data_IF_890290402066
#
_entry.id   IF_890290402066
#
_cell.length_a   1.000
_cell.length_b   1.000
_cell.length_c   1.000
_cell.angle_alpha   90.00
_cell.angle_beta   90.00
_cell.angle_gamma   90.00
#
_symmetry.space_group_name_H-M   'P 1'
#
loop_
_entity.id
_entity.type
_entity.pdbx_description
1 polymer ?
#
# COMPACT_ATOMS: atom_id res chain seq x y z
N UNK A 1 -10.38 1.06 26.77
CA UNK A 1 -10.85 0.61 25.46
C UNK A 1 -11.87 -1.05 25.46
N UNK A 2 -12.77 -0.87 24.88
CA UNK A 2 -13.36 -2.81 25.09
C UNK A 2 -12.90 -3.25 24.24
N UNK A 3 -11.89 -4.14 24.70
CA UNK A 3 -11.49 -5.16 23.67
C UNK A 3 -12.37 -6.45 22.97
N UNK A 4 -13.64 -6.22 23.41
CA UNK A 4 -14.75 -7.16 22.72
C UNK A 4 -15.42 -6.46 21.88
N UNK A 5 -15.78 -5.40 21.84
CA UNK A 5 -16.32 -4.03 20.99
C UNK A 5 -15.29 -4.00 19.54
N UNK A 6 -13.93 -3.62 19.77
CA UNK A 6 -12.95 -3.65 19.06
C UNK A 6 -12.54 -5.03 18.05
N UNK A 7 -12.40 -6.42 18.54
CA UNK A 7 -12.38 -7.44 18.20
C UNK A 7 -13.45 -7.76 17.28
N UNK A 8 -14.92 -7.95 17.98
CA UNK A 8 -16.14 -7.96 16.93
C UNK A 8 -16.19 -7.38 15.67
N UNK A 9 -15.95 -5.80 15.50
CA UNK A 9 -15.74 -4.92 14.39
C UNK A 9 -14.67 -5.68 13.36
N UNK A 10 -13.77 -5.37 13.78
CA UNK A 10 -12.42 -6.00 12.96
C UNK A 10 -13.30 -7.78 12.01
N UNK A 11 -13.34 -8.45 13.34
CA UNK A 11 -14.04 -9.48 12.53
C UNK A 11 -15.39 -9.49 11.54
N UNK A 12 -15.93 -8.54 11.67
CA UNK A 12 -17.31 -8.01 11.04
C UNK A 12 -16.42 -7.38 9.40
N UNK A 13 -15.59 -6.23 9.55
CA UNK A 13 -14.54 -6.25 8.61
C UNK A 13 -14.13 -7.18 7.59
N UNK A 14 -13.60 -7.95 8.44
CA UNK A 14 -12.99 -9.15 8.02
C UNK A 14 -13.47 -9.83 6.89
N UNK A 15 -15.13 -10.08 7.69
CA UNK A 15 -16.12 -11.22 6.88
C UNK A 15 -16.38 -10.39 6.02
N UNK A 16 -16.93 -9.27 5.68
CA UNK A 16 -16.93 -8.50 4.71
C UNK A 16 -16.15 -8.61 3.77
N UNK A 17 -14.52 -8.40 3.62
CA UNK A 17 -13.33 -8.27 2.84
C UNK A 17 -13.57 -10.12 2.11
N UNK A 18 -13.95 -10.88 3.10
CA UNK A 18 -13.93 -12.14 2.94
C UNK A 18 -15.08 -12.32 1.88
N UNK A 19 -15.95 -12.12 1.88
CA UNK A 19 -17.78 -12.08 1.01
C UNK A 19 -17.38 -11.21 -0.25
N UNK A 20 -16.63 -10.27 0.05
CA UNK A 20 -15.66 -9.67 -1.63
C UNK A 20 -14.55 -9.68 -1.96
N UNK A 21 -14.05 -11.05 -1.24
CA UNK A 21 -12.98 -11.25 -2.16
C UNK A 21 -12.55 -11.40 -3.54
N UNK A 22 -13.14 -11.82 -4.94
CA UNK A 22 -12.76 -12.23 -5.52
C UNK A 22 -13.23 -10.59 -6.35
N UNK A 23 -14.34 -9.94 -6.05
CA UNK A 23 -14.19 -8.64 -6.82
C UNK A 23 -12.70 -8.01 -6.22
N UNK A 24 -12.28 -8.18 -5.39
CA UNK A 24 -10.88 -7.23 -4.43
C UNK A 24 -9.92 -7.35 -5.36
N UNK A 25 -9.81 -9.28 -5.48
CA UNK A 25 -9.01 -9.76 -5.84
C UNK A 25 -8.47 -9.18 -7.52
N UNK A 26 -9.84 -9.11 -8.12
CA UNK A 26 -10.11 -8.39 -9.47
C UNK A 26 -9.03 -7.30 -9.98
N UNK A 27 -9.40 -6.58 -8.57
CA UNK A 27 -9.09 -4.90 -8.66
C UNK A 27 -7.90 -4.41 -8.35
N UNK A 28 -7.51 -5.31 -7.39
CA UNK A 28 -6.33 -5.27 -7.01
C UNK A 28 -4.88 -5.69 -7.46
N UNK A 29 -5.60 -6.91 -8.21
CA UNK A 29 -4.47 -7.71 -9.41
C UNK A 29 -4.13 -7.69 -10.42
N UNK A 30 -5.53 -7.16 -11.68
CA UNK A 30 -5.72 -7.07 -12.66
C UNK A 30 -4.66 -6.36 -13.25
N UNK A 31 -4.33 -5.11 -12.86
CA UNK A 31 -3.82 -3.93 -13.14
C UNK A 31 -2.33 -4.21 -12.59
N UNK A 32 -1.52 -4.49 -11.45
CA UNK A 32 -0.12 -5.04 -11.69
C UNK A 32 0.24 -5.94 -12.54
N UNK A 33 -0.40 -7.12 -12.65
CA UNK A 33 -0.35 -8.44 -13.08
C UNK A 33 0.06 -7.97 -14.54
N UNK A 34 -0.75 -7.44 -15.27
CA UNK A 34 -0.84 -6.64 -16.08
C UNK A 34 0.04 -6.05 -16.90
N UNK A 35 1.16 -5.30 -15.98
CA UNK A 35 2.40 -4.23 -16.09
C UNK A 35 3.80 -5.53 -15.71
N UNK A 36 3.40 -6.71 -14.74
CA UNK A 36 4.20 -7.94 -14.91
C UNK A 36 4.16 -8.67 -16.14
N UNK A 37 3.13 -8.74 -16.68
CA UNK A 37 3.27 -9.75 -18.10
C UNK A 37 3.92 -8.71 -19.33
N UNK A 38 3.81 -7.31 -19.27
CA UNK A 38 4.20 -6.73 -20.40
C UNK A 38 5.59 -6.02 -19.98
N UNK A 39 5.83 -5.55 -18.81
CA UNK A 39 7.63 -5.41 -18.60
C UNK A 39 8.08 -6.87 -18.14
N UNK A 40 7.75 -7.40 -17.71
CA UNK A 40 8.59 -8.83 -17.11
C UNK A 40 8.40 -10.16 -18.57
N UNK A 41 7.45 -10.01 -18.88
CA UNK A 41 7.06 -11.27 -19.92
C UNK A 41 7.58 -10.82 -21.55
N UNK A 42 6.78 -9.91 -22.12
CA UNK A 42 7.14 -9.77 -23.84
C UNK A 42 8.49 -8.22 -23.74
N UNK A 43 8.28 -6.94 -22.86
CA UNK A 43 9.46 -6.41 -23.33
C UNK A 43 10.51 -7.05 -22.65
N UNK A 44 10.97 -8.08 -22.14
CA UNK A 44 12.10 -9.23 -21.54
C UNK A 44 11.98 -10.22 -22.63
N UNK A 45 11.38 -10.37 -22.94
CA UNK A 45 11.03 -11.80 -24.30
C UNK A 45 11.23 -10.90 -25.88
N UNK A 46 11.24 -10.21 -26.04
CA UNK A 46 11.43 -9.34 -27.29
C UNK A 46 13.08 -8.93 -26.96
N UNK A 47 13.30 -8.57 -25.82
CA UNK A 47 15.08 -8.38 -26.04
C UNK A 47 15.14 -6.16 -25.46
N UNK A 48 13.70 -5.73 -25.28
CA UNK A 48 14.36 -4.66 -24.91
C UNK A 48 14.58 -4.38 -23.34
N UNK A 49 14.36 -5.71 -22.59
CA UNK A 49 15.39 -5.71 -21.18
C UNK A 49 15.44 -6.42 -20.93
N UNK A 50 16.78 -6.37 -20.08
CA UNK A 50 17.39 -7.64 -20.03
C UNK A 50 16.80 -8.56 -18.95
N UNK A 51 17.01 -9.73 -18.88
CA UNK A 51 16.32 -10.84 -18.58
C UNK A 51 16.39 -10.96 -16.60
N UNK A 52 17.37 -9.94 -16.15
CA UNK A 52 17.52 -9.50 -14.66
C UNK A 52 15.99 -8.94 -14.29
N UNK A 53 15.53 -8.00 -15.42
CA UNK A 53 14.71 -7.37 -14.86
C UNK A 53 13.86 -7.64 -14.33
N UNK A 54 12.91 -9.01 -14.26
CA UNK A 54 12.31 -9.57 -13.78
C UNK A 54 12.06 -10.01 -12.47
N UNK A 55 13.60 -10.15 -11.98
CA UNK A 55 13.35 -10.19 -10.30
C UNK A 55 13.47 -8.52 -9.66
N UNK A 56 13.61 -7.41 -10.73
CA UNK A 56 13.82 -6.32 -9.93
C UNK A 56 12.34 -5.74 -9.90
N UNK A 57 11.39 -6.33 -11.12
CA UNK A 57 10.30 -5.52 -10.89
C UNK A 57 9.46 -6.05 -9.58
N UNK A 58 9.46 -7.11 -9.28
CA UNK A 58 8.56 -7.85 -8.27
C UNK A 58 8.72 -7.30 -7.13
N UNK A 59 9.32 -6.68 -6.55
CA UNK A 59 9.18 -5.64 -5.47
C UNK A 59 8.19 -4.46 -5.67
N UNK A 60 8.57 -4.16 -6.46
CA UNK A 60 7.82 -2.58 -6.73
C UNK A 60 6.42 -2.97 -7.06
N UNK A 61 6.03 -4.15 -7.97
CA UNK A 61 4.34 -4.55 -8.19
C UNK A 61 4.09 -4.83 -6.69
N UNK A 62 4.81 -5.66 -5.77
CA UNK A 62 4.78 -5.78 -4.55
C UNK A 62 3.98 -4.36 -3.61
N UNK A 63 4.94 -3.62 -3.73
CA UNK A 63 5.24 -2.01 -3.13
C UNK A 63 3.43 -1.79 -3.44
N UNK A 64 3.00 -1.45 -5.11
CA UNK A 64 1.79 -1.30 -5.93
C UNK A 64 0.70 -1.74 -5.27
N UNK A 65 0.72 -3.17 -5.27
CA UNK A 65 -0.23 -3.86 -4.45
C UNK A 65 -0.87 -3.85 -3.12
N UNK A 66 -0.51 -3.53 -2.10
CA UNK A 66 -0.51 -2.98 -0.73
C UNK A 66 -0.58 -1.88 -0.71
N UNK A 67 0.03 -0.87 -1.36
CA UNK A 67 -0.54 0.69 -1.05
C UNK A 67 -1.63 0.96 -1.66
N UNK A 68 -2.12 0.69 -2.57
CA UNK A 68 -3.68 0.66 -3.58
C UNK A 68 -4.54 -0.39 -2.60
N UNK A 69 -3.76 -1.40 -2.37
CA UNK A 69 -4.88 -2.33 -1.44
C UNK A 69 -5.16 -1.76 0.03
N UNK A 70 -4.20 -1.32 0.30
CA UNK A 70 -4.24 -0.51 1.83
C UNK A 70 -5.42 0.73 2.01
N UNK A 71 -5.06 1.46 0.80
CA UNK A 71 -5.81 2.73 0.47
C UNK A 71 -6.96 2.42 0.28
N UNK A 72 -7.26 1.49 -0.53
CA UNK A 72 -8.81 1.19 -0.79
C UNK A 72 -9.38 0.68 0.07
N UNK A 73 -9.00 -0.09 1.17
CA UNK A 73 -9.80 -0.89 2.07
C UNK A 73 -9.73 0.09 3.55
N UNK A 74 -9.48 0.96 3.19
CA UNK A 74 -9.66 2.19 4.65
C UNK A 74 -10.68 3.12 3.68
N UNK A 75 -10.36 3.72 2.62
CA UNK A 75 -10.63 5.04 2.35
C UNK A 75 -12.18 5.19 1.60
N UNK A 76 -12.31 3.64 0.93
CA UNK A 76 -13.90 3.02 0.13
C UNK A 76 -14.98 2.89 1.15
N UNK A 77 -14.63 2.38 2.80
CA UNK A 77 -15.60 2.03 3.46
C UNK A 77 -15.75 3.19 4.11
N UNK A 78 -14.96 4.29 4.30
CA UNK A 78 -14.79 5.75 5.40
C UNK A 78 -15.69 6.51 4.35
N UNK A 79 -15.32 6.56 3.24
CA UNK A 79 -17.08 8.02 2.50
C UNK A 79 -17.47 6.99 2.28
N UNK A 80 -17.97 5.73 2.39
CA UNK A 80 -19.74 5.43 2.10
C UNK A 80 -20.16 5.49 3.60
N UNK A 81 -19.65 5.22 4.85
CA UNK A 81 -20.03 5.07 5.75
C UNK A 81 -20.47 6.88 6.21
N UNK A 82 -19.78 7.12 5.93
CA UNK A 82 -19.93 9.36 6.21
C UNK A 82 -20.73 9.95 5.35
N UNK A 83 -20.85 9.59 3.84
CA UNK A 83 -21.77 9.90 3.24
C UNK A 83 -22.93 9.44 2.52
N UNK A 84 -23.51 8.09 2.86
CA UNK A 84 -24.17 7.48 2.45
C UNK A 84 -24.90 6.06 3.38
N UNK A 85 -24.55 5.61 4.29
CA UNK A 85 -24.73 4.55 4.88
C UNK A 85 -24.86 4.69 6.37
N UNK A 86 -24.21 5.81 6.86
CA UNK A 86 -24.13 6.42 8.16
C UNK A 86 -24.08 5.84 9.16
N UNK A 87 -23.57 4.64 8.92
CA UNK A 87 -23.13 3.14 9.81
C UNK A 87 -21.91 3.82 10.85
N UNK A 88 -21.37 4.64 10.48
CA UNK A 88 -20.31 5.52 11.30
C UNK A 88 -21.37 6.13 12.64
N UNK A 89 -22.53 6.65 12.49
CA UNK A 89 -22.93 7.00 13.74
C UNK A 89 -23.46 5.56 14.52
N UNK A 90 -23.85 4.45 14.04
CA UNK A 90 -24.11 3.20 14.90
C UNK A 90 -22.64 2.95 15.44
N UNK A 91 -21.60 2.84 14.49
CA UNK A 91 -20.26 2.44 15.41
C UNK A 91 -19.87 3.65 16.36
N UNK A 92 -20.39 4.92 16.73
CA UNK A 92 -20.03 6.11 17.55
C UNK A 92 -21.08 5.51 18.67
N UNK A 93 -22.28 4.90 18.78
CA UNK A 93 -22.86 4.63 19.60
C UNK A 93 -21.81 3.07 20.59
N UNK A 94 -20.95 2.62 19.99
CA UNK A 94 -20.08 1.41 20.55
C UNK A 94 -19.43 2.14 21.83
N UNK A 95 -19.61 1.06 22.98
CA UNK A 95 -18.37 1.89 24.50
C UNK A 95 -17.45 2.23 24.18
N UNK A 96 -15.96 2.78 23.35
CA UNK A 96 -15.24 2.87 23.47
C UNK A 96 -14.82 4.26 22.41
N UNK A 97 -13.54 4.68 22.63
CA UNK A 97 -13.54 6.14 22.25
C UNK A 97 -13.18 5.94 20.88
N UNK A 98 -13.89 7.17 20.25
CA UNK A 98 -13.86 7.32 18.58
C UNK A 98 -12.51 7.00 18.09
N UNK A 99 -11.65 7.56 18.62
CA UNK A 99 -9.81 7.18 17.51
C UNK A 99 -9.70 5.80 17.69
N UNK A 100 -10.39 4.97 18.90
CA UNK A 100 -10.29 3.40 18.45
C UNK A 100 -10.78 3.15 17.35
N UNK A 101 -12.01 3.40 17.15
CA UNK A 101 -12.82 2.91 15.51
C UNK A 101 -11.89 3.14 14.27
N UNK A 102 -10.93 4.68 14.61
CA UNK A 102 -9.79 4.60 13.27
C UNK A 102 -8.99 4.25 13.57
N UNK A 103 -8.33 3.85 14.19
CA UNK A 103 -7.02 2.72 14.51
C UNK A 103 -7.57 1.45 14.34
N UNK A 104 -9.13 0.41 14.13
CA UNK A 104 -9.52 -0.78 14.10
C UNK A 104 -9.44 -0.49 12.36
N UNK A 105 -10.19 0.42 11.81
CA UNK A 105 -9.84 0.93 10.02
C UNK A 105 -8.36 0.56 9.54
N UNK A 106 -7.41 1.00 10.37
CA UNK A 106 -6.13 1.26 10.41
C UNK A 106 -5.41 0.07 10.12
N UNK A 107 -5.80 -0.89 11.00
CA UNK A 107 -5.45 -2.49 11.00
C UNK A 107 -6.22 -3.16 10.33
N UNK A 108 -7.43 -3.27 10.02
CA UNK A 108 -8.47 -3.73 9.15
C UNK A 108 -7.82 -3.81 7.62
N UNK A 109 -7.30 -2.36 7.27
CA UNK A 109 -6.53 -1.91 5.96
C UNK A 109 -5.21 -2.60 5.82
N UNK A 110 -4.40 -2.26 6.92
CA UNK A 110 -3.10 -3.20 7.04
C UNK A 110 -3.32 -4.86 6.80
N UNK A 111 -3.97 -5.24 7.31
CA UNK A 111 -4.27 -7.27 7.17
C UNK A 111 -4.16 -6.87 5.91
N UNK A 112 -5.52 -5.86 4.99
CA UNK A 112 -5.48 -6.51 4.07
C UNK A 112 -4.57 -5.87 2.70
N UNK A 113 -3.72 -4.78 2.86
CA UNK A 113 -2.48 -4.66 2.45
C UNK A 113 -1.58 -5.78 2.40
N UNK A 114 -1.17 -6.49 3.43
CA UNK A 114 -0.35 -7.21 3.62
C UNK A 114 -0.56 -8.84 2.99
N UNK A 115 -2.46 -9.07 2.73
CA UNK A 115 -2.05 -10.15 2.36
C UNK A 115 -2.15 -9.77 0.64
N UNK A 116 -3.02 -8.89 -0.01
CA UNK A 116 -2.37 -8.25 -1.80
C UNK A 116 -0.82 -8.57 -1.41
N UNK A 117 -0.26 -7.73 -1.07
CA UNK A 117 1.19 -7.70 -0.73
C UNK A 117 1.58 -9.44 -1.32
N UNK A 118 1.79 -10.16 0.16
CA UNK A 118 1.61 -12.03 -0.13
C UNK A 118 1.48 -12.58 -1.26
N UNK A 119 -0.01 -12.06 -1.27
CA UNK A 119 -0.91 -12.89 -2.73
C UNK A 119 -0.17 -12.48 -4.11
N UNK A 120 0.19 -11.32 -3.93
CA UNK A 120 1.01 -10.76 -5.80
C UNK A 120 2.17 -11.34 -5.97
N UNK A 121 3.49 -11.87 -5.20
CA UNK A 121 4.20 -12.21 -5.30
C UNK A 121 4.45 -13.20 -5.85
N UNK A 122 3.25 -14.91 -5.02
CA UNK A 122 3.68 -15.73 -5.85
C UNK A 122 2.86 -15.85 -7.70
N UNK A 123 1.91 -14.85 -7.57
CA UNK A 123 1.38 -14.79 -8.96
C UNK A 123 2.09 -13.85 -9.84
N UNK A 124 2.95 -13.17 -9.57
CA UNK A 124 4.01 -12.92 -10.67
C UNK A 124 5.47 -13.11 -10.44
N UNK A 125 5.75 -14.14 -9.23
CA UNK A 125 6.51 -15.21 -9.96
C UNK A 125 6.30 -16.47 -11.02
N UNK A 126 5.10 -17.14 -10.52
CA UNK A 126 4.40 -17.95 -11.43
C UNK A 126 4.63 -17.21 -13.04
N UNK A 127 4.38 -15.94 -13.20
CA UNK A 127 4.06 -15.72 -15.13
C UNK A 127 5.19 -15.25 -15.22
N UNK A 128 6.45 -14.72 -14.49
CA UNK A 128 7.53 -14.74 -14.96
C UNK A 128 8.72 -15.14 -14.91
N UNK A 129 8.26 -16.60 -14.68
CA UNK A 129 9.24 -17.92 -14.70
C UNK A 129 9.27 -18.28 -16.51
N UNK A 130 10.82 -18.49 -16.34
CA UNK A 130 11.54 -19.08 -15.75
C UNK A 130 12.81 -17.70 -15.40
N UNK A 131 13.75 -17.48 -14.43
CA UNK A 131 14.64 -16.24 -14.74
C UNK A 131 14.09 -15.71 -13.54
N UNK A 132 13.40 -15.41 -12.18
CA UNK A 132 13.42 -14.88 -11.15
C UNK A 132 13.86 -15.40 -10.21
N UNK A 133 15.28 -14.74 -9.44
CA UNK A 133 15.65 -15.07 -8.33
C UNK A 133 15.41 -13.82 -7.04
N UNK A 134 14.75 -14.15 -6.14
CA UNK A 134 13.87 -13.72 -5.21
C UNK A 134 14.81 -14.09 -4.10
N UNK A 135 15.36 -13.58 -2.80
CA UNK A 135 16.27 -13.89 -1.96
C UNK A 135 15.92 -13.18 -0.52
N UNK A 136 15.34 -13.39 0.27
CA UNK A 136 15.23 -12.78 1.69
C UNK A 136 16.32 -12.90 2.24
N UNK A 137 17.42 -12.21 2.55
CA UNK A 137 18.38 -12.01 2.81
C UNK A 137 18.32 -10.83 4.48
N UNK A 138 17.30 -10.23 4.84
CA UNK A 138 17.03 -10.11 5.96
C UNK A 138 15.87 -10.19 6.34
N UNK A 139 15.05 -11.16 7.19
CA UNK A 139 13.65 -11.61 7.17
C UNK A 139 13.08 -10.78 8.19
N UNK A 140 13.70 -10.31 9.40
CA UNK A 140 13.25 -9.26 10.06
C UNK A 140 13.09 -8.14 9.21
N UNK A 141 14.05 -7.36 8.81
CA UNK A 141 13.99 -6.31 7.69
C UNK A 141 12.78 -6.55 6.90
N UNK A 142 12.46 -7.30 6.13
CA UNK A 142 11.44 -8.04 4.87
C UNK A 142 10.22 -7.46 5.82
N UNK A 143 9.89 -8.32 7.21
CA UNK A 143 8.62 -7.91 8.59
C UNK A 143 8.40 -6.39 8.45
N UNK A 144 9.65 -5.88 8.81
CA UNK A 144 9.69 -4.62 9.72
C UNK A 144 9.04 -3.53 8.02
N UNK A 145 9.78 -3.66 7.13
CA UNK A 145 9.48 -2.96 5.86
C UNK A 145 7.70 -3.72 5.11
N UNK A 146 7.59 -4.91 5.62
CA UNK A 146 6.01 -4.99 4.68
C UNK A 146 5.15 -4.59 5.94
N UNK A 147 5.51 -4.48 7.21
CA UNK A 147 4.52 -3.74 8.31
C UNK A 147 4.60 -2.31 8.18
N UNK A 148 5.62 -1.50 7.91
CA UNK A 148 5.61 -0.34 7.36
C UNK A 148 4.80 0.51 6.35
N UNK A 149 5.11 -0.55 5.10
CA UNK A 149 4.58 -0.35 4.50
C UNK A 149 2.69 -0.48 3.67
N UNK A 150 2.26 -1.28 4.78
CA UNK A 150 1.04 -1.25 5.59
C UNK A 150 0.17 -0.97 6.24
N UNK A 151 0.96 -0.10 7.32
CA UNK A 151 0.57 0.85 8.25
C UNK A 151 0.39 2.49 7.18
N UNK A 152 1.30 2.77 6.84
CA UNK A 152 1.46 3.84 5.71
C UNK A 152 0.28 3.87 4.29
N UNK A 153 0.16 3.00 3.69
CA UNK A 153 -1.27 2.32 2.74
C UNK A 153 -2.30 2.88 3.95
N UNK A 154 -2.47 1.95 4.48
CA UNK A 154 -3.43 2.08 5.68
C UNK A 154 -3.73 3.52 6.08
N UNK A 155 -3.04 4.26 6.83
CA UNK A 155 -3.11 5.57 7.37
C UNK A 155 -3.06 6.78 6.24
N UNK A 156 -2.39 6.67 4.97
CA UNK A 156 -2.80 7.12 3.89
C UNK A 156 -4.64 6.93 3.68
N UNK A 157 -5.06 5.83 3.60
CA UNK A 157 -6.01 5.67 3.86
C UNK A 157 -7.18 6.54 4.53
N UNK A 158 -7.07 6.30 5.53
CA UNK A 158 -7.75 7.19 6.35
C UNK A 158 -7.53 8.42 6.34
N UNK A 159 -7.01 9.42 6.14
CA UNK A 159 -6.79 10.54 5.63
C UNK A 159 -7.23 11.11 3.95
N UNK A 160 -7.07 9.86 3.31
CA UNK A 160 -7.90 10.36 2.30
C UNK A 160 -9.65 10.36 2.11
N UNK A 161 -10.01 8.79 2.93
CA UNK A 161 -11.52 8.71 3.13
C UNK A 161 -12.08 10.06 4.18
N UNK A 162 -10.90 10.58 5.25
CA UNK A 162 -11.72 11.58 5.71
C UNK A 162 -11.85 13.04 5.18
N UNK A 163 -11.12 13.21 3.98
CA UNK A 163 -11.00 14.61 3.41
C UNK A 163 -11.47 14.57 2.03
N UNK A 164 -11.91 13.78 1.56
CA UNK A 164 -12.41 13.16 -0.01
C UNK A 164 -13.95 13.05 0.09
N UNK A 165 -14.28 13.83 -0.63
CA UNK A 165 -16.18 13.47 -0.78
C UNK A 165 -15.66 12.29 -2.00
N UNK A 166 -17.48 11.71 -2.28
CA UNK A 166 -17.59 10.40 -3.19
C UNK A 166 -17.19 11.40 -4.46
N UNK A 167 -18.05 11.99 -4.81
CA UNK A 167 -17.95 12.53 -6.16
C UNK A 167 -16.04 13.12 -6.80
N UNK A 168 -15.29 13.06 -5.44
CA UNK A 168 -14.01 13.22 -6.02
C UNK A 168 -12.77 12.18 -6.11
N UNK A 169 -13.71 10.96 -5.76
CA UNK A 169 -12.76 9.77 -5.39
C UNK A 169 -11.76 9.31 -6.89
N UNK A 170 -12.60 9.74 -8.09
CA UNK A 170 -12.09 9.57 -9.03
C UNK A 170 -10.34 10.51 -9.22
N UNK A 171 -10.80 11.48 -8.80
CA UNK A 171 -9.87 12.82 -8.59
C UNK A 171 -8.76 12.67 -7.95
N UNK A 172 -9.02 12.14 -6.36
CA UNK A 172 -8.19 11.28 -5.83
C UNK A 172 -7.19 9.95 -6.17
N UNK A 173 -8.02 9.45 -7.40
CA UNK A 173 -7.06 8.33 -7.92
C UNK A 173 -5.72 8.90 -8.58
N UNK A 174 -6.66 9.85 -9.70
CA UNK A 174 -5.89 10.35 -10.77
C UNK A 174 -4.68 11.28 -10.38
N UNK A 175 -5.11 12.30 -9.42
CA UNK A 175 -4.12 13.14 -8.78
C UNK A 175 -2.77 12.87 -7.53
N UNK A 176 -3.67 12.15 -7.01
CA UNK A 176 -2.48 11.66 -6.02
C UNK A 176 -2.36 10.20 -6.46
N UNK A 177 -3.00 9.11 -5.83
CA UNK A 177 -2.09 7.51 -5.81
C UNK A 177 -1.55 7.33 -7.30
N UNK A 178 -1.94 7.73 -8.42
CA UNK A 178 -1.21 8.03 -9.79
C UNK A 178 -0.09 8.29 -10.00
N UNK A 179 0.30 9.43 -9.55
CA UNK A 179 1.50 10.17 -9.52
C UNK A 179 2.28 9.59 -8.91
N UNK A 180 2.19 9.17 -7.24
CA UNK A 180 2.38 8.31 -5.98
C UNK A 180 3.39 6.83 -6.79
N UNK A 181 2.29 6.67 -7.65
CA UNK A 181 3.02 5.27 -7.68
C UNK A 181 3.80 5.22 -9.24
N UNK A 182 3.92 6.00 -10.19
CA UNK A 182 4.61 6.27 -11.17
C UNK A 182 5.70 7.20 -10.72
N UNK A 183 6.46 7.87 -9.71
CA UNK A 183 7.23 8.59 -9.23
C UNK A 183 7.59 7.87 -7.87
N UNK A 184 7.01 6.38 -7.84
CA UNK A 184 7.55 5.98 -6.36
C UNK A 184 8.59 4.93 -6.83
N UNK A 185 9.56 4.76 -7.77
CA UNK A 185 10.33 4.08 -8.11
C UNK A 185 10.09 2.47 -8.26
N UNK A 186 8.76 2.25 -8.88
CA UNK A 186 7.95 1.35 -8.60
C UNK A 186 8.24 0.08 -9.84
N UNK A 187 9.38 1.10 -11.03
CA UNK A 187 9.14 0.09 -12.18
C UNK A 187 10.71 0.41 -12.43
N UNK A 188 11.51 0.84 -11.62
CA UNK A 188 13.07 1.53 -11.73
C UNK A 188 13.51 1.71 -10.08
N UNK A 189 14.62 1.11 -10.55
CA UNK A 189 15.54 1.45 -9.04
C UNK A 189 15.87 3.27 -8.80
N UNK A 190 15.77 4.01 -7.71
CA UNK A 190 16.20 5.18 -7.10
C UNK A 190 17.49 5.36 -8.11
N UNK A 191 18.59 4.66 -7.96
CA UNK A 191 19.65 4.90 -8.31
C UNK A 191 19.77 5.45 -9.80
N UNK A 192 18.34 4.22 -10.70
CA UNK A 192 18.57 4.78 -12.24
C UNK A 192 18.61 6.36 -12.43
N UNK A 193 17.72 7.06 -11.34
CA UNK A 193 17.49 8.52 -11.55
C UNK A 193 18.98 9.41 -11.24
N UNK A 194 19.76 8.55 -11.29
CA UNK A 194 21.13 9.09 -10.94
C UNK A 194 21.77 10.48 -11.97
N UNK A 195 21.59 10.48 -13.65
CA UNK A 195 21.32 11.12 -14.32
C UNK A 195 20.42 12.73 -14.37
N UNK A 196 19.96 12.64 -13.44
CA UNK A 196 18.43 13.45 -12.94
C UNK A 196 18.57 13.79 -11.62
N UNK A 197 19.75 14.71 -10.97
CA UNK A 197 19.68 15.10 -9.49
C UNK A 197 18.53 15.82 -8.71
N UNK A 198 17.54 16.16 -9.88
CA UNK A 198 17.09 16.99 -9.00
C UNK A 198 15.60 16.27 -8.69
N UNK A 199 15.54 15.64 -9.76
CA UNK A 199 14.25 14.79 -9.63
C UNK A 199 13.97 13.68 -8.50
N UNK A 200 15.80 12.72 -8.83
CA UNK A 200 15.87 12.09 -7.62
C UNK A 200 15.98 12.41 -6.23
N UNK A 201 15.72 13.74 -6.17
CA UNK A 201 16.05 14.33 -4.97
C UNK A 201 14.14 14.65 -4.54
N UNK A 202 13.98 15.07 -5.43
CA UNK A 202 12.16 15.23 -5.15
C UNK A 202 11.74 14.40 -4.89
N UNK A 203 11.83 12.77 -5.84
CA UNK A 203 10.90 11.93 -5.72
C UNK A 203 10.76 11.33 -4.13
N UNK A 204 12.16 11.49 -3.45
CA UNK A 204 12.13 11.39 -1.81
C UNK A 204 11.34 11.82 -1.11
N UNK A 205 10.25 12.74 -1.53
CA UNK A 205 9.18 13.36 -0.85
C UNK A 205 8.01 12.41 -1.20
N UNK A 206 7.88 11.35 -1.76
CA UNK A 206 7.09 10.76 -2.06
C UNK A 206 7.27 9.17 -0.91
N UNK A 207 6.62 9.22 0.13
CA UNK A 207 6.37 7.80 0.38
C UNK A 207 6.32 6.48 -0.41
N UNK A 208 5.90 6.27 -1.27
CA UNK A 208 6.03 5.00 -2.39
C UNK A 208 7.39 4.48 -2.48
N UNK A 209 8.40 5.70 -2.86
CA UNK A 209 9.79 5.32 -2.85
C UNK A 209 10.47 4.53 -1.87
N UNK A 210 9.87 4.80 -0.43
CA UNK A 210 10.30 4.05 0.73
C UNK A 210 10.11 2.57 0.35
N UNK A 211 8.85 2.62 0.10
CA UNK A 211 8.19 1.00 0.01
C UNK A 211 8.38 0.09 -0.96
N UNK A 212 8.29 1.06 -2.36
CA UNK A 212 9.34 -0.04 -3.13
C UNK A 212 10.92 -0.29 -3.09
N UNK A 213 11.65 0.48 -3.01
CA UNK A 213 13.29 0.45 -2.09
C UNK A 213 13.07 -0.33 -0.97
N UNK A 214 12.27 -0.52 -0.06
CA UNK A 214 12.21 -1.38 1.30
C UNK A 214 12.40 -2.44 0.86
N UNK A 215 11.35 -2.79 0.16
CA UNK A 215 10.73 -4.57 -0.89
C UNK A 215 12.16 -4.74 -1.62
N UNK A 216 12.67 -4.24 -2.19
CA UNK A 216 13.89 -4.50 -3.22
C UNK A 216 15.15 -4.46 -2.22
N UNK A 217 15.51 -3.40 -1.40
CA UNK A 217 16.19 -4.37 -0.30
C UNK A 217 16.18 -5.87 0.38
N UNK A 218 14.86 -5.80 0.36
CA UNK A 218 14.26 -7.10 1.23
C UNK A 218 14.33 -8.39 0.47
N UNK A 219 14.29 -8.12 -0.74
CA UNK A 219 13.49 -9.28 -1.33
C UNK A 219 14.56 -9.69 -2.71
N UNK A 220 15.72 -8.38 -3.41
CA UNK A 220 16.65 -8.55 -4.22
C UNK A 220 17.88 -7.89 -4.05
N UNK A 221 18.14 -7.76 -2.60
CA UNK A 221 19.58 -7.36 -2.54
C UNK A 221 20.54 -7.33 -3.14
N UNK A 222 21.06 -7.91 -4.63
CA UNK A 222 21.80 -8.17 -5.45
C UNK A 222 21.61 -6.78 -6.45
N UNK A 223 20.66 -6.22 -6.47
CA UNK A 223 20.04 -4.63 -7.26
C UNK A 223 20.66 -3.77 -6.19
N UNK A 224 20.22 -2.03 -7.11
CA UNK A 224 21.00 -1.32 -6.38
C UNK A 224 19.77 -0.74 -5.64
N UNK A 225 19.64 -0.75 -4.60
CA UNK A 225 18.65 0.07 -3.40
C UNK A 225 19.28 1.12 -2.58
N UNK A 226 18.11 1.87 -1.97
CA UNK A 226 18.49 2.99 -1.16
C UNK A 226 18.73 1.62 0.49
N UNK A 227 19.38 2.42 1.46
CA UNK A 227 19.85 1.40 2.40
C UNK A 227 18.47 1.36 3.29
N UNK A 228 18.42 0.02 3.94
CA UNK A 228 17.51 -0.43 4.72
C UNK A 228 16.93 1.17 5.67
N UNK A 229 18.38 1.25 6.67
CA UNK A 229 17.89 2.13 7.50
C UNK A 229 17.54 3.35 7.23
N UNK A 230 17.83 3.90 5.66
CA UNK A 230 17.11 5.03 5.57
C UNK A 230 15.22 4.91 5.00
N UNK A 231 15.20 3.58 4.81
CA UNK A 231 13.89 3.12 4.21
C UNK A 231 12.73 3.09 5.55
N UNK A 232 13.40 2.58 6.80
CA UNK A 232 13.15 2.41 7.68
C UNK A 232 12.43 3.60 8.38
N UNK A 233 13.57 4.49 8.47
CA UNK A 233 13.27 5.98 9.20
C UNK A 233 12.79 6.60 8.31
N UNK A 234 12.37 7.13 6.97
CA UNK A 234 11.54 7.72 6.01
C UNK A 234 10.13 6.91 5.99
N UNK A 235 9.71 5.73 6.37
CA UNK A 235 8.57 5.08 6.26
C UNK A 235 8.10 5.53 7.63
N UNK A 236 8.69 5.17 8.96
CA UNK A 236 8.22 5.50 10.13
C UNK A 236 8.21 7.05 10.13
N UNK A 237 8.99 8.35 9.44
CA UNK A 237 8.44 9.53 9.24
C UNK A 237 6.82 10.20 8.81
N UNK A 238 6.89 8.95 7.64
CA UNK A 238 5.76 9.02 7.16
C UNK A 238 4.45 8.46 7.70
N UNK A 239 4.25 7.70 8.17
CA UNK A 239 3.56 6.75 8.79
C UNK A 239 3.37 7.62 10.00
N UNK A 240 4.15 8.27 10.86
CA UNK A 240 3.54 9.09 12.04
C UNK A 240 3.01 10.15 11.74
N UNK A 241 3.56 10.96 10.72
CA UNK A 241 2.61 11.71 10.03
C UNK A 241 1.06 11.86 9.45
N UNK A 242 0.95 10.49 9.12
CA UNK A 242 -0.32 10.48 8.21
C UNK A 242 -0.89 9.99 9.09
N UNK A 243 -0.62 9.12 10.43
CA UNK A 243 -1.49 8.19 11.28
C UNK A 243 -2.00 9.58 12.10
N UNK A 244 -1.08 10.56 12.51
CA UNK A 244 -1.48 11.89 13.37
C UNK A 244 -2.70 12.46 12.54
N UNK A 245 -2.30 12.89 11.64
CA UNK A 245 -3.26 13.63 10.68
C UNK A 245 -4.73 12.84 9.88
N UNK A 246 -4.40 11.90 10.08
CA UNK A 246 -5.52 10.50 9.83
C UNK A 246 -6.68 10.58 10.89
N UNK A 247 -6.01 10.21 12.50
CA UNK A 247 -6.62 10.37 13.77
C UNK A 247 -7.60 11.64 13.83
N UNK A 248 -6.87 12.93 13.49
CA UNK A 248 -6.98 14.32 14.06
C UNK A 248 -8.26 14.33 13.35
N UNK A 249 -8.27 14.24 11.86
CA UNK A 249 -9.19 14.40 10.84
C UNK A 249 -10.21 13.59 11.22
N UNK A 250 -10.43 11.99 11.34
CA UNK A 250 -11.62 11.23 11.68
C UNK A 250 -12.46 11.69 12.86
N UNK A 251 -11.34 12.07 14.61
CA UNK A 251 -11.99 12.64 15.22
C UNK A 251 -13.00 14.23 15.17
N UNK A 252 -12.35 14.92 14.19
CA UNK A 252 -13.33 15.78 13.93
C UNK A 252 -14.36 15.87 13.13
N UNK A 253 -14.32 14.93 11.72
CA UNK A 253 -15.34 14.37 11.02
C UNK A 253 -16.51 13.77 11.66
N UNK A 254 -15.89 12.75 13.04
CA UNK A 254 -17.10 12.22 13.79
C UNK A 254 -17.47 12.77 14.60
N UNK A 255 -17.70 14.24 15.07
CA UNK A 255 -17.56 14.58 16.25
C UNK A 255 -18.96 16.11 15.50
N UNK A 256 -18.22 16.47 14.41
CA UNK A 256 -19.08 17.72 13.59
C UNK A 256 -20.41 17.27 13.30
#
# INVERSE_FOLDING_TARGET
>A
MNRKAFLAMLARDAHVARRNFVPLLLQTFLQPLMFVFIFGRVMVGSGYLPPEYKSLLLPGIMAISMVSSGIWAVAMPLISEFQFTHEIEDRLLAPMEVSWIAVEKVVAGMLQAIAAGLTVVPAGWLLLRPGVDLSVAAPLGFIAVVFLVALFSASGGLVLGCSIGQANVGLMFSLVVAPMIFFGCTYYPWRALDKFPVLQKSVLLNPMVYASEGLRAALVPQFPHLSLTGVLAGLLLFDGVLLWAGLRQFNRKAID
#
